data_IF_522266049290
#
_entry.id   IF_522266049290
#
_cell.length_a   1.000
_cell.length_b   1.000
_cell.length_c   1.000
_cell.angle_alpha   90.00
_cell.angle_beta   90.00
_cell.angle_gamma   90.00
#
_symmetry.space_group_name_H-M   'P 1'
#
loop_
_entity.id
_entity.type
_entity.pdbx_description
1 polymer ?
#
# COMPACT_ATOMS: atom_id res chain seq x y z
N UNK A 1 -93.44 7.29 27.96
CA UNK A 1 -91.97 7.11 28.34
C UNK A 1 -91.12 6.43 27.90
N UNK A 2 -90.37 6.13 26.92
CA UNK A 2 -89.08 5.55 26.58
C UNK A 2 -87.95 5.17 26.92
N UNK A 3 -87.39 4.45 27.67
CA UNK A 3 -85.94 4.80 28.07
C UNK A 3 -84.86 4.48 27.16
N UNK A 4 -84.10 5.26 26.48
CA UNK A 4 -83.00 5.38 25.90
C UNK A 4 -81.88 4.48 26.78
N UNK A 5 -81.26 3.67 26.43
CA UNK A 5 -79.89 3.20 26.12
C UNK A 5 -78.76 3.24 25.60
N UNK A 6 -78.17 3.81 26.32
CA UNK A 6 -76.38 4.32 25.39
C UNK A 6 -75.62 3.02 25.78
N UNK A 7 -75.35 2.35 24.52
CA UNK A 7 -74.20 1.75 24.11
C UNK A 7 -72.27 2.37 24.25
N UNK A 8 -72.14 2.34 25.60
CA UNK A 8 -70.92 2.66 25.02
C UNK A 8 -69.92 1.49 24.29
N UNK A 9 -69.23 2.29 23.47
CA UNK A 9 -68.51 1.44 22.52
C UNK A 9 -66.86 1.71 22.81
N UNK A 10 -66.47 0.66 23.49
CA UNK A 10 -64.94 0.33 23.90
C UNK A 10 -64.22 0.67 22.59
N UNK A 11 -63.15 1.42 23.08
CA UNK A 11 -62.09 1.66 21.96
C UNK A 11 -61.19 0.68 22.15
N UNK A 12 -60.63 -0.39 21.81
CA UNK A 12 -59.55 -1.74 22.26
C UNK A 12 -58.22 -1.03 21.31
N UNK A 13 -57.66 -0.12 22.69
CA UNK A 13 -55.90 0.00 21.40
C UNK A 13 -55.64 -1.18 21.56
N UNK A 14 -54.65 -1.64 20.36
CA UNK A 14 -53.89 -2.54 20.08
C UNK A 14 -52.37 -1.78 20.40
N UNK A 15 -51.65 -2.26 21.74
CA UNK A 15 -50.56 -1.80 21.14
C UNK A 15 -49.76 -2.96 20.16
N UNK A 16 -49.23 -2.43 19.68
CA UNK A 16 -48.33 -3.53 18.39
C UNK A 16 -46.83 -3.43 18.87
N UNK A 17 -46.15 -4.01 20.15
CA UNK A 17 -44.89 -3.84 20.27
C UNK A 17 -44.16 -4.40 19.49
N UNK A 18 -43.18 -3.82 18.49
CA UNK A 18 -42.18 -3.65 17.49
C UNK A 18 -40.99 -4.52 18.51
N UNK A 19 -41.29 -5.59 18.79
CA UNK A 19 -39.47 -6.36 19.58
C UNK A 19 -38.35 -6.08 18.41
N UNK A 20 -37.76 -5.01 18.06
CA UNK A 20 -36.42 -4.70 17.62
C UNK A 20 -35.54 -5.62 18.11
N UNK A 21 -35.64 -6.85 17.40
CA UNK A 21 -34.15 -7.90 17.84
C UNK A 21 -32.98 -7.60 17.95
N UNK A 22 -32.48 -7.25 18.42
CA UNK A 22 -30.98 -6.83 18.69
C UNK A 22 -29.93 -8.09 18.15
N UNK A 23 -29.89 -8.55 17.15
CA UNK A 23 -29.50 -10.14 16.82
C UNK A 23 -27.22 -9.71 17.41
N UNK A 24 -27.70 -10.04 18.67
CA UNK A 24 -26.14 -10.04 19.02
C UNK A 24 -25.10 -11.11 17.86
N UNK A 25 -24.88 -10.45 16.96
CA UNK A 25 -23.78 -10.64 15.83
C UNK A 25 -22.40 -11.70 16.82
N UNK A 26 -23.27 -13.21 16.80
CA UNK A 26 -22.40 -14.20 17.32
C UNK A 26 -20.88 -14.07 16.82
N UNK A 27 -19.89 -13.70 18.09
CA UNK A 27 -18.53 -13.61 17.43
C UNK A 27 -17.72 -14.97 16.52
N UNK A 28 -17.35 -14.60 15.70
CA UNK A 28 -16.27 -15.22 14.60
C UNK A 28 -15.61 -16.22 15.52
N UNK A 29 -15.85 -18.08 15.60
CA UNK A 29 -15.14 -18.97 16.20
C UNK A 29 -13.72 -18.23 15.66
N UNK A 30 -12.71 -18.30 16.91
CA UNK A 30 -10.96 -18.58 16.52
C UNK A 30 -10.76 -19.46 16.18
N UNK A 31 -10.33 -20.38 15.09
CA UNK A 31 -9.76 -20.79 14.36
C UNK A 31 -8.35 -21.29 14.82
N UNK A 32 -7.99 -22.47 15.26
CA UNK A 32 -7.04 -23.17 15.88
C UNK A 32 -6.49 -24.34 15.38
N UNK A 33 -5.12 -24.14 16.12
CA UNK A 33 -4.60 -25.96 15.11
C UNK A 33 -4.71 -25.92 13.68
N UNK A 34 -4.70 -27.25 13.11
CA UNK A 34 -4.99 -27.24 11.75
C UNK A 34 -5.81 -26.24 11.38
N UNK A 35 -6.96 -25.86 11.46
CA UNK A 35 -7.68 -24.96 11.08
C UNK A 35 -7.37 -23.51 11.00
N UNK A 36 -6.35 -23.02 11.46
CA UNK A 36 -6.08 -22.00 11.33
C UNK A 36 -5.42 -21.63 10.35
N UNK A 37 -4.42 -22.62 9.71
CA UNK A 37 -3.52 -22.85 8.60
C UNK A 37 -4.93 -23.03 7.11
N UNK A 38 -5.74 -22.18 6.96
CA UNK A 38 -6.94 -22.46 6.08
C UNK A 38 -6.13 -21.97 4.38
N UNK A 39 -6.82 -22.72 3.31
CA UNK A 39 -6.67 -21.99 2.31
C UNK A 39 -7.38 -20.35 1.83
N UNK A 40 -6.15 -19.47 1.27
CA UNK A 40 -6.56 -17.97 1.03
C UNK A 40 -7.91 -17.75 0.18
N UNK A 41 -8.41 -18.86 -0.45
CA UNK A 41 -9.55 -19.20 -1.30
C UNK A 41 -11.12 -19.38 -0.17
N UNK A 42 -10.40 -19.23 1.23
CA UNK A 42 -11.59 -19.82 1.83
C UNK A 42 -11.92 -18.23 3.12
N UNK A 43 -10.36 -17.62 3.02
CA UNK A 43 -10.62 -16.54 3.90
C UNK A 43 -10.93 -15.27 3.45
N UNK A 44 -11.87 -14.55 4.29
CA UNK A 44 -12.61 -13.69 5.08
C UNK A 44 -11.95 -12.52 5.73
N UNK A 45 -12.81 -11.34 5.61
CA UNK A 45 -12.13 -10.22 6.02
C UNK A 45 -13.10 -10.75 7.90
N UNK A 46 -12.32 -10.42 8.93
CA UNK A 46 -12.93 -10.48 10.22
C UNK A 46 -12.51 -12.23 10.55
N UNK A 47 -12.18 -12.91 9.86
CA UNK A 47 -11.34 -14.63 10.24
C UNK A 47 -10.27 -14.27 11.32
N UNK A 48 -10.56 -14.80 12.42
CA UNK A 48 -9.29 -14.76 13.79
C UNK A 48 -8.91 -15.79 13.78
N UNK A 49 -7.17 -15.89 14.09
CA UNK A 49 -6.46 -17.13 14.22
C UNK A 49 -5.86 -17.11 15.58
N UNK A 50 -5.94 -18.12 16.19
CA UNK A 50 -5.11 -18.38 17.32
C UNK A 50 -3.81 -18.90 16.77
N UNK A 51 -2.58 -18.89 16.37
CA UNK A 51 -1.40 -19.64 16.14
C UNK A 51 -0.29 -19.38 17.24
N UNK A 52 -0.14 -20.74 17.87
CA UNK A 52 0.54 -21.03 19.36
C UNK A 52 2.10 -21.55 18.45
N UNK A 53 3.18 -21.39 19.49
CA UNK A 53 4.68 -22.09 18.51
C UNK A 53 4.08 -23.46 18.33
N UNK A 54 3.19 -24.22 19.12
CA UNK A 54 3.16 -25.72 18.82
C UNK A 54 2.50 -25.95 17.93
N UNK A 55 1.84 -25.08 17.39
CA UNK A 55 1.26 -25.21 15.47
C UNK A 55 1.81 -25.11 14.66
N UNK A 56 3.06 -24.54 14.85
CA UNK A 56 4.36 -24.39 13.94
C UNK A 56 5.06 -25.86 13.55
N UNK A 57 5.29 -25.88 12.49
CA UNK A 57 6.23 -27.12 12.08
C UNK A 57 7.63 -26.78 12.54
N UNK A 58 8.09 -28.30 12.62
CA UNK A 58 9.54 -27.66 13.26
C UNK A 58 10.84 -27.26 12.17
N UNK A 59 11.60 -26.43 12.92
CA UNK A 59 12.58 -25.75 11.34
C UNK A 59 12.65 -26.39 10.68
N UNK A 60 12.98 -26.12 9.36
CA UNK A 60 13.26 -27.19 8.11
C UNK A 60 12.73 -28.38 7.92
N UNK A 61 11.22 -28.68 8.69
CA UNK A 61 10.33 -29.90 8.49
C UNK A 61 9.89 -29.51 7.23
N UNK A 62 9.85 -28.76 6.21
CA UNK A 62 9.73 -29.03 4.94
C UNK A 62 10.58 -28.03 3.90
N UNK A 63 11.07 -28.24 2.98
CA UNK A 63 11.92 -27.47 1.75
C UNK A 63 11.27 -25.65 2.17
N UNK A 64 12.23 -25.33 1.88
CA UNK A 64 12.23 -23.31 2.15
C UNK A 64 11.27 -23.53 0.59
N UNK A 65 10.40 -22.52 0.86
CA UNK A 65 9.52 -22.43 -0.17
C UNK A 65 10.30 -21.04 -0.72
N UNK A 66 10.60 -21.56 -1.86
CA UNK A 66 11.29 -20.25 -2.92
C UNK A 66 10.40 -20.01 -3.87
N UNK A 67 9.71 -19.15 -4.01
CA UNK A 67 9.15 -18.33 -5.14
C UNK A 67 9.09 -17.46 -5.72
N UNK A 68 10.62 -17.39 -6.56
CA UNK A 68 10.95 -16.38 -7.32
C UNK A 68 10.21 -15.86 -8.19
N UNK A 69 9.31 -14.45 -8.17
CA UNK A 69 9.03 -14.45 -9.83
C UNK A 69 9.73 -14.68 -11.04
N UNK A 70 8.86 -14.81 -12.08
CA UNK A 70 9.64 -14.93 -13.10
C UNK A 70 9.30 -13.46 -14.04
N UNK A 71 10.42 -12.60 -14.37
CA UNK A 71 9.98 -11.66 -15.49
C UNK A 71 9.64 -11.84 -16.80
N UNK A 72 8.38 -11.97 -17.13
CA UNK A 72 7.81 -12.23 -18.51
C UNK A 72 7.93 -11.01 -19.63
N UNK A 73 8.34 -11.14 -20.64
CA UNK A 73 8.10 -10.10 -21.97
C UNK A 73 6.62 -9.27 -21.94
N UNK A 74 6.36 -7.86 -21.57
CA UNK A 74 5.08 -7.63 -22.25
C UNK A 74 4.78 -7.63 -23.24
N UNK A 75 3.38 -8.28 -24.08
CA UNK A 75 2.74 -7.96 -25.07
C UNK A 75 2.76 -6.20 -25.43
N UNK A 76 3.34 -5.56 -26.58
CA UNK A 76 3.67 -5.22 -27.26
C UNK A 76 2.15 -4.13 -27.52
N UNK A 77 1.26 -4.80 -27.02
CA UNK A 77 -0.17 -3.84 -27.48
C UNK A 77 -0.81 -3.73 -25.59
N UNK A 78 0.06 -4.24 -24.81
CA UNK A 78 -0.51 -4.13 -23.30
C UNK A 78 -0.44 -3.19 -22.49
N UNK A 79 -1.10 -2.37 -22.56
CA UNK A 79 -1.32 -1.13 -21.72
C UNK A 79 -2.23 -1.12 -20.22
N UNK A 80 -1.50 -0.88 -18.98
CA UNK A 80 -2.51 -0.56 -18.23
C UNK A 80 -4.07 -0.20 -18.37
N UNK A 81 -5.31 -0.71 -17.65
CA UNK A 81 -6.67 -0.32 -17.79
C UNK A 81 -6.56 0.90 -16.84
N UNK A 82 -7.08 2.00 -17.65
CA UNK A 82 -7.15 3.13 -16.68
C UNK A 82 -8.83 3.56 -16.68
N UNK A 83 -9.54 4.64 -15.47
CA UNK A 83 -11.02 4.75 -15.42
C UNK A 83 -11.08 5.85 -16.53
N UNK A 84 -12.19 6.04 -17.07
CA UNK A 84 -12.62 7.27 -18.15
C UNK A 84 -11.87 8.51 -17.45
N UNK A 85 -11.70 9.42 -18.59
CA UNK A 85 -11.01 10.39 -18.54
C UNK A 85 -9.39 10.25 -17.63
N UNK A 86 -8.92 9.21 -17.56
CA UNK A 86 -7.08 9.09 -17.36
C UNK A 86 -6.82 8.26 -18.65
N UNK A 87 -5.25 8.68 -18.58
CA UNK A 87 -4.50 8.29 -19.73
C UNK A 87 -3.30 7.75 -18.75
N UNK A 88 -3.01 6.35 -19.49
CA UNK A 88 -1.21 6.13 -19.07
C UNK A 88 -0.12 6.76 -20.36
N UNK A 89 0.85 7.22 -20.06
CA UNK A 89 1.57 8.10 -20.59
C UNK A 89 3.04 7.15 -19.84
N UNK A 90 4.08 6.78 -20.50
CA UNK A 90 5.47 6.26 -20.60
C UNK A 90 5.90 8.19 -20.07
N UNK A 91 6.57 8.09 -19.21
CA UNK A 91 6.93 8.91 -18.34
C UNK A 91 8.81 9.23 -18.63
N UNK A 92 9.13 7.80 -18.18
CA UNK A 92 10.64 7.54 -18.07
C UNK A 92 11.11 5.65 -18.39
N UNK A 93 12.29 5.98 -19.17
CA UNK A 93 12.53 4.33 -19.55
C UNK A 93 13.95 4.12 -19.28
N UNK A 94 14.26 3.07 -19.00
CA UNK A 94 15.83 2.88 -19.20
C UNK A 94 15.95 2.79 -17.52
N UNK A 95 15.05 2.86 -16.88
CA UNK A 95 15.17 2.47 -15.18
C UNK A 95 15.43 0.59 -15.19
N UNK A 96 15.81 0.41 -14.62
CA UNK A 96 16.52 -0.77 -13.73
C UNK A 96 16.28 -1.35 -12.03
N UNK A 97 14.99 -2.01 -12.10
CA UNK A 97 14.62 -2.94 -10.73
C UNK A 97 14.11 -1.34 -10.14
N UNK A 98 13.29 -0.42 -10.51
CA UNK A 98 12.72 0.67 -9.86
C UNK A 98 12.02 -0.15 -8.64
N UNK A 99 12.14 0.65 -7.35
CA UNK A 99 11.14 -0.01 -6.24
C UNK A 99 10.70 1.51 -5.28
N UNK A 100 11.58 2.12 -5.10
CA UNK A 100 10.71 3.44 -4.40
C UNK A 100 10.49 4.92 -5.18
N UNK A 101 9.45 5.61 -5.52
CA UNK A 101 9.82 6.98 -6.12
C UNK A 101 9.47 7.48 -5.08
N UNK A 102 10.31 8.72 -4.68
CA UNK A 102 9.70 10.43 -3.64
C UNK A 102 9.71 11.01 -4.87
N UNK A 103 9.38 12.43 -4.72
CA UNK A 103 8.89 13.56 -5.31
C UNK A 103 9.68 14.64 -4.56
N UNK A 104 10.79 15.54 -4.83
CA UNK A 104 10.83 16.77 -4.22
C UNK A 104 10.20 17.77 -4.19
N UNK A 105 10.44 18.50 -3.30
CA UNK A 105 9.52 19.91 -3.30
C UNK A 105 9.54 21.00 -4.72
N UNK A 106 10.60 20.63 -5.27
CA UNK A 106 10.50 20.89 -6.65
C UNK A 106 9.94 20.67 -7.76
N UNK A 107 9.61 19.23 -7.40
CA UNK A 107 8.64 18.73 -8.74
C UNK A 107 9.74 17.52 -9.06
N UNK A 108 10.84 16.94 -8.91
CA UNK A 108 11.82 16.65 -9.58
C UNK A 108 11.76 15.05 -8.60
N UNK A 109 11.36 13.94 -9.72
CA UNK A 109 11.32 12.80 -8.92
C UNK A 109 12.29 11.81 -8.73
N UNK A 110 12.23 11.21 -7.49
CA UNK A 110 14.02 10.36 -7.30
C UNK A 110 13.32 9.27 -7.07
N UNK A 111 14.33 8.29 -7.79
CA UNK A 111 13.96 6.49 -7.74
C UNK A 111 14.76 6.08 -7.34
N UNK A 112 14.52 4.82 -6.32
CA UNK A 112 15.71 4.16 -5.90
C UNK A 112 15.75 2.74 -7.11
N UNK A 113 16.44 2.36 -7.40
CA UNK A 113 17.01 1.54 -8.11
C UNK A 113 17.93 0.22 -7.81
N UNK A 114 17.11 -0.72 -6.84
CA UNK A 114 17.73 -1.59 -5.84
C UNK A 114 19.02 -2.23 -6.14
N UNK A 115 18.49 -2.92 -7.69
CA UNK A 115 19.63 -3.89 -8.26
C UNK A 115 20.74 -2.97 -8.35
N UNK A 116 21.09 -2.34 -8.91
CA UNK A 116 22.50 -1.30 -9.53
C UNK A 116 22.76 -0.29 -8.33
N UNK A 117 22.21 -0.78 -7.30
CA UNK A 117 22.17 0.70 -6.13
C UNK A 117 22.56 1.98 -6.57
N UNK A 118 21.68 2.21 -6.87
CA UNK A 118 22.15 3.75 -7.12
C UNK A 118 20.69 4.59 -6.94
N UNK A 119 20.53 5.42 -6.99
CA UNK A 119 19.32 6.99 -7.15
C UNK A 119 19.47 7.46 -8.40
N UNK A 120 18.50 7.60 -9.10
CA UNK A 120 18.01 8.33 -10.17
C UNK A 120 17.22 9.98 -9.95
N UNK A 121 17.41 10.63 -10.55
CA UNK A 121 16.24 12.08 -10.45
C UNK A 121 16.08 12.33 -11.99
N UNK A 122 14.57 12.12 -11.77
CA UNK A 122 13.87 12.82 -13.14
C UNK A 122 13.54 13.85 -13.44
N UNK A 123 13.33 15.06 -14.19
CA UNK A 123 13.24 16.01 -13.90
C UNK A 123 12.43 16.36 -15.53
N UNK A 124 11.04 17.04 -15.01
CA UNK A 124 10.66 17.69 -16.69
C UNK A 124 9.68 19.03 -16.07
N UNK A 125 9.34 19.69 -16.89
CA UNK A 125 8.52 20.90 -16.99
C UNK A 125 6.90 19.91 -16.41
N UNK A 126 6.58 21.36 -15.58
CA UNK A 126 5.20 20.71 -14.94
C UNK A 126 4.15 20.27 -15.98
N UNK A 127 3.18 19.11 -15.48
CA UNK A 127 2.52 18.97 -16.82
C UNK A 127 3.10 18.04 -18.12
N UNK A 128 4.37 17.95 -18.26
CA UNK A 128 4.75 17.35 -19.33
C UNK A 128 4.67 15.87 -19.02
N UNK A 129 4.33 15.05 -20.39
CA UNK A 129 4.27 13.98 -20.26
C UNK A 129 5.62 12.83 -20.36
N UNK A 130 6.76 13.27 -20.45
CA UNK A 130 7.88 12.56 -20.47
C UNK A 130 9.27 13.59 -19.67
N UNK A 131 10.02 12.49 -18.63
CA UNK A 131 11.39 13.42 -18.18
C UNK A 131 11.99 13.80 -19.29
N UNK A 132 12.60 15.20 -18.97
CA UNK A 132 13.34 15.77 -19.85
C UNK A 132 14.95 15.54 -19.74
N UNK A 133 15.19 15.16 -18.33
CA UNK A 133 16.11 14.62 -17.74
C UNK A 133 16.08 13.40 -17.19
N UNK A 134 16.95 12.45 -17.01
CA UNK A 134 17.34 11.07 -16.63
C UNK A 134 18.73 10.91 -15.98
N UNK A 135 19.16 11.59 -14.90
CA UNK A 135 20.30 11.28 -14.21
C UNK A 135 20.44 10.59 -12.98
N UNK A 136 21.93 9.89 -12.72
CA UNK A 136 22.11 9.04 -11.74
C UNK A 136 22.99 9.91 -10.42
N UNK A 137 21.47 10.28 -9.79
CA UNK A 137 21.86 10.62 -8.69
C UNK A 137 23.08 10.86 -7.74
N UNK A 138 23.15 9.46 -7.29
CA UNK A 138 23.93 8.75 -6.65
C UNK A 138 24.49 7.39 -6.58
N UNK A 139 25.23 6.86 -6.53
CA UNK A 139 25.51 5.39 -6.82
C UNK A 139 26.44 4.76 -6.04
N UNK A 140 27.10 3.49 -6.17
CA UNK A 140 27.56 2.56 -4.97
C UNK A 140 26.66 2.53 -3.55
N UNK A 141 25.53 2.46 -3.68
CA UNK A 141 24.86 1.73 -2.71
C UNK A 141 24.42 0.38 -2.78
N UNK A 142 23.93 0.28 -1.02
CA UNK A 142 23.99 -1.04 -1.18
C UNK A 142 22.12 -1.47 -1.08
N UNK A 143 21.86 -1.60 -2.42
CA UNK A 143 20.25 -1.88 -2.28
C UNK A 143 19.42 -0.92 -1.72
N UNK A 144 19.39 0.01 -2.14
CA UNK A 144 18.53 1.30 -2.04
C UNK A 144 17.42 0.63 -2.22
N UNK A 145 16.33 1.58 -0.87
CA UNK A 145 15.06 1.38 -1.14
C UNK A 145 14.17 2.36 -0.35
N UNK A 146 14.89 3.06 0.69
CA UNK A 146 13.96 4.00 1.05
C UNK A 146 14.33 5.10 0.76
N UNK A 147 13.61 6.56 0.29
CA UNK A 147 14.42 7.83 0.15
C UNK A 147 13.52 8.86 1.02
N UNK A 148 13.52 9.73 1.70
CA UNK A 148 13.08 11.14 2.62
C UNK A 148 14.01 12.25 2.36
N UNK A 149 13.42 13.10 2.27
CA UNK A 149 13.99 14.64 2.27
C UNK A 149 13.63 14.96 3.79
N UNK A 150 14.67 15.88 4.15
CA UNK A 150 14.57 16.07 5.40
C UNK A 150 15.72 17.97 5.11
N UNK A 151 15.16 18.70 6.60
CA UNK A 151 13.93 18.46 7.01
C UNK A 151 12.57 18.55 6.36
N UNK A 152 10.93 18.17 6.72
CA UNK A 152 10.60 18.24 5.82
C UNK A 152 9.53 19.72 5.41
N UNK A 153 9.33 20.02 4.35
CA UNK A 153 8.77 21.28 3.17
C UNK A 153 9.17 21.45 2.45
N UNK A 154 9.46 22.54 2.23
CA UNK A 154 9.64 23.49 0.56
C UNK A 154 11.36 23.39 0.72
N UNK A 155 12.05 23.52 1.44
CA UNK A 155 13.41 23.55 1.56
C UNK A 155 14.34 22.34 2.51
N UNK A 156 14.35 21.21 1.81
CA UNK A 156 15.08 20.34 2.49
C UNK A 156 16.45 20.22 2.07
N UNK A 157 17.38 19.91 3.47
CA UNK A 157 18.52 20.50 3.23
C UNK A 157 19.32 19.02 3.11
N UNK A 158 18.79 17.81 3.38
CA UNK A 158 19.12 16.15 3.14
C UNK A 158 18.34 15.31 2.67
N UNK A 159 18.89 14.80 1.45
CA UNK A 159 18.38 13.63 1.35
C UNK A 159 18.54 12.08 1.90
N UNK A 160 17.87 11.02 2.63
CA UNK A 160 18.44 10.25 3.48
C UNK A 160 18.02 9.16 2.44
N UNK A 161 18.86 8.32 2.54
CA UNK A 161 18.67 6.71 1.57
C UNK A 161 18.91 5.70 2.79
N UNK A 162 17.94 5.15 2.47
CA UNK A 162 18.49 3.65 3.30
C UNK A 162 18.28 2.66 2.18
N UNK A 163 19.34 1.72 2.93
CA UNK A 163 20.50 0.72 2.10
C UNK A 163 19.84 -0.38 3.03
N UNK A 164 20.06 -1.77 2.94
CA UNK A 164 19.60 -2.78 3.13
C UNK A 164 20.88 -3.20 4.64
N UNK A 165 22.00 -2.52 5.14
CA UNK A 165 22.50 -2.21 5.93
C UNK A 165 23.02 -1.04 6.71
N UNK A 166 22.37 -0.23 6.08
CA UNK A 166 22.59 1.42 6.52
C UNK A 166 21.51 2.19 6.50
N UNK A 167 21.91 3.55 6.61
CA UNK A 167 21.12 5.17 6.27
C UNK A 167 21.74 5.77 5.85
N UNK A 168 22.36 6.18 4.44
CA UNK A 168 23.24 7.24 4.25
C UNK A 168 22.31 8.53 3.73
N UNK A 169 23.04 9.76 3.86
CA UNK A 169 22.22 11.21 3.88
C UNK A 169 23.36 11.87 2.89
N UNK A 170 22.99 12.72 2.33
CA UNK A 170 22.88 13.36 0.86
C UNK A 170 23.02 14.57 1.34
N UNK A 171 24.12 15.85 1.45
CA UNK A 171 23.53 17.26 1.28
C UNK A 171 22.77 17.28 0.05
N UNK A 172 21.60 17.82 -0.07
CA UNK A 172 20.78 18.04 -0.92
C UNK A 172 20.06 19.85 -0.84
N UNK A 173 19.78 20.18 -2.25
CA UNK A 173 19.14 21.41 -2.76
C UNK A 173 18.27 21.13 -3.76
N UNK A 174 17.11 22.29 -3.72
CA UNK A 174 15.92 21.79 -4.82
C UNK A 174 16.83 22.41 -5.79
N UNK A 175 16.84 20.84 -7.41
CA UNK A 175 17.59 21.58 -8.17
C UNK A 175 18.93 20.39 -8.85
N UNK A 176 19.22 20.08 -7.22
CA UNK A 176 20.34 19.28 -6.99
C UNK A 176 20.19 17.91 -8.21
N UNK A 177 21.17 17.63 -9.17
CA UNK A 177 21.38 16.35 -10.13
C UNK A 177 22.53 15.48 -9.27
N UNK A 178 23.27 15.49 -8.78
CA UNK A 178 24.17 15.17 -8.06
C UNK A 178 24.44 15.25 -6.82
N UNK A 179 24.18 13.87 -6.03
CA UNK A 179 24.35 13.58 -4.57
C UNK A 179 25.80 14.09 -4.18
N UNK A 180 26.41 14.58 -3.29
CA UNK A 180 27.48 14.32 -2.42
C UNK A 180 27.26 13.66 -1.05
N UNK A 181 27.72 12.66 -0.89
CA UNK A 181 27.74 11.89 0.11
C UNK A 181 28.27 12.59 1.30
N UNK A 182 27.71 12.74 2.28
CA UNK A 182 28.17 12.59 3.96
C UNK A 182 28.55 11.51 4.50
N UNK A 183 29.39 10.66 4.65
CA UNK A 183 29.36 9.67 5.41
C UNK A 183 29.27 9.97 6.98
#
# INVERSE_FOLDING_TARGET
MPKTNLAGAGLSVILLAAAIGIGAAAAEPVLKGTEAFGDWQRDRPGTVRLITPQDLPRPGATASSSNASRVVQRPASALPQVPAGFKVELFASGLSGPRTIRTAPNGDIFVAETGPGRIRVLRSADGAAKAANNEVYASGLNRPFGIAFFPNGDNPQWLYVANTDSVVRFAYRNGDQIGRAHV
#
